data_IF_624668600156
#
_entry.id   IF_624668600156
#
_cell.length_a   1.000
_cell.length_b   1.000
_cell.length_c   1.000
_cell.angle_alpha   90.00
_cell.angle_beta   90.00
_cell.angle_gamma   90.00
#
_symmetry.space_group_name_H-M   'P 1'
#
loop_
_entity.id
_entity.type
_entity.pdbx_description
1 polymer ?
#
# COMPACT_ATOMS: atom_id res chain seq x y z
N UNK A 1 0.00 -25.25 -10.63
CA UNK A 1 -0.18 -24.42 -9.96
C UNK A 1 -0.12 -24.18 -9.70
N UNK A 2 -0.27 -24.04 -10.06
CA UNK A 2 -0.52 -23.83 -9.45
C UNK A 2 -0.06 -23.56 -8.73
N UNK A 3 -0.36 -23.23 -8.98
CA UNK A 3 -0.48 -22.52 -8.65
C UNK A 3 -0.19 -21.87 -7.38
N UNK A 4 -0.95 -21.91 -7.97
CA UNK A 4 -1.20 -21.13 -7.84
C UNK A 4 -1.66 -20.79 -7.09
N UNK A 5 -1.88 -21.32 -7.12
CA UNK A 5 -2.35 -21.50 -6.55
C UNK A 5 -2.02 -20.71 -5.74
N UNK A 6 -2.19 -21.06 -5.50
CA UNK A 6 -2.35 -20.50 -4.83
C UNK A 6 -2.00 -19.70 -4.56
N UNK A 7 -2.09 -19.07 -4.30
CA UNK A 7 -2.59 -18.60 -3.67
C UNK A 7 -3.14 -18.31 -3.05
N UNK A 8 -3.08 -18.40 -3.27
CA UNK A 8 -3.64 -17.91 -2.52
C UNK A 8 -3.81 -17.68 -1.46
N UNK A 9 -4.01 -17.45 -1.80
CA UNK A 9 -4.87 -17.24 -1.29
C UNK A 9 -4.90 -16.81 -0.24
N UNK A 10 -5.19 -16.90 -0.36
CA UNK A 10 -5.81 -16.90 0.65
C UNK A 10 -5.16 -16.64 1.47
N UNK A 11 -4.84 -16.20 2.44
CA UNK A 11 -4.01 -14.94 2.65
C UNK A 11 -3.63 -14.38 2.49
N UNK A 12 -4.30 -13.63 1.57
CA UNK A 12 -3.43 -12.27 1.28
C UNK A 12 -2.43 -11.92 1.90
N UNK A 13 -1.44 -11.65 1.18
CA UNK A 13 -0.19 -11.11 1.84
C UNK A 13 0.07 -9.58 1.28
N UNK A 14 0.59 -8.49 2.30
CA UNK A 14 1.05 -7.33 1.65
C UNK A 14 1.75 -7.47 0.88
N UNK A 15 1.54 -6.54 -0.13
CA UNK A 15 2.90 -6.44 -1.67
C UNK A 15 4.28 -6.26 -0.98
N UNK A 16 4.82 -6.59 -1.24
CA UNK A 16 6.82 -6.38 -0.92
C UNK A 16 6.57 -4.82 -1.27
N UNK A 17 7.07 -4.03 -0.63
CA UNK A 17 7.69 -3.00 -1.11
C UNK A 17 8.43 -2.26 -2.46
N UNK A 18 9.31 -3.36 -2.98
CA UNK A 18 9.47 -3.15 -4.10
C UNK A 18 8.72 -3.59 -5.54
N UNK A 19 7.47 -4.10 -5.14
CA UNK A 19 6.30 -4.60 -6.00
C UNK A 19 5.72 -2.94 -5.79
N UNK A 20 5.16 -2.39 -5.03
CA UNK A 20 5.22 -1.04 -4.93
C UNK A 20 5.40 -0.07 -5.23
N UNK A 21 6.85 -0.26 -5.63
CA UNK A 21 7.34 0.75 -6.47
C UNK A 21 7.39 0.78 -7.71
N UNK A 22 7.54 -0.55 -7.83
CA UNK A 22 7.76 -0.69 -9.44
C UNK A 22 6.30 -0.81 -10.16
N UNK A 23 5.09 -1.10 -9.09
CA UNK A 23 3.74 -0.27 -9.57
C UNK A 23 3.74 0.81 -10.22
N UNK A 24 4.37 2.02 -9.39
CA UNK A 24 4.62 3.19 -9.13
C UNK A 24 5.03 3.86 -10.79
N UNK A 25 5.82 3.52 -10.80
CA UNK A 25 7.49 3.57 -11.89
C UNK A 25 6.36 3.25 -12.90
N UNK A 26 5.79 2.22 -13.21
CA UNK A 26 5.11 2.03 -14.52
C UNK A 26 3.89 3.01 -15.19
N UNK A 27 3.65 3.67 -13.94
CA UNK A 27 2.36 4.65 -14.30
C UNK A 27 2.80 5.74 -14.18
N UNK A 28 4.08 5.86 -14.19
CA UNK A 28 4.88 7.60 -13.92
C UNK A 28 4.80 8.16 -12.67
N UNK A 29 4.72 7.70 -11.75
CA UNK A 29 4.74 8.06 -10.38
C UNK A 29 5.76 7.59 -9.61
N UNK A 30 6.52 8.38 -8.63
CA UNK A 30 7.18 8.20 -7.47
C UNK A 30 6.84 8.28 -5.93
N UNK A 31 7.41 7.68 -5.22
CA UNK A 31 6.77 7.95 -3.89
C UNK A 31 7.30 9.71 -3.40
N UNK A 32 8.22 10.45 -3.85
CA UNK A 32 8.15 11.42 -3.82
C UNK A 32 7.26 12.38 -4.14
N UNK A 33 7.26 12.05 -5.28
CA UNK A 33 6.31 12.75 -6.44
C UNK A 33 5.07 13.06 -5.64
N UNK A 34 4.57 11.75 -5.29
CA UNK A 34 2.96 11.79 -4.57
C UNK A 34 2.84 12.60 -3.42
N UNK A 35 4.37 12.09 -2.56
CA UNK A 35 4.26 13.28 -1.50
C UNK A 35 4.02 14.41 -1.48
N UNK A 36 4.58 15.16 -2.01
CA UNK A 36 4.90 16.12 -2.34
C UNK A 36 3.59 17.46 -3.17
N UNK A 37 2.72 16.48 -4.49
CA UNK A 37 1.69 16.71 -4.81
C UNK A 37 0.41 16.70 -3.27
N UNK A 38 0.81 15.91 -2.96
CA UNK A 38 -0.51 15.96 -1.91
C UNK A 38 0.00 16.88 -0.51
N UNK A 39 1.29 17.71 -0.85
CA UNK A 39 1.54 18.45 0.11
C UNK A 39 2.25 17.99 1.97
N UNK A 40 2.98 16.65 1.53
CA UNK A 40 3.84 15.82 2.55
C UNK A 40 5.50 16.35 1.89
N UNK A 41 5.73 15.90 3.15
CA UNK A 41 7.73 16.09 2.65
C UNK A 41 7.54 14.53 1.90
N UNK A 42 8.95 14.64 0.89
CA UNK A 42 9.17 14.14 -0.16
C UNK A 42 9.35 12.77 0.47
N UNK A 43 10.04 12.51 2.05
CA UNK A 43 9.83 11.34 2.05
C UNK A 43 8.66 10.30 2.83
N UNK A 44 7.83 10.95 2.70
CA UNK A 44 6.33 10.45 3.69
C UNK A 44 5.47 9.50 3.34
N UNK A 45 5.85 8.67 1.42
CA UNK A 45 5.07 7.89 1.32
C UNK A 45 5.98 6.79 1.17
N UNK A 46 6.84 6.85 1.53
CA UNK A 46 7.94 5.82 1.59
C UNK A 46 7.77 5.38 3.08
N UNK A 47 7.65 5.93 4.07
CA UNK A 47 6.71 5.59 5.27
C UNK A 47 5.85 5.14 5.58
N UNK A 48 4.90 4.74 4.87
CA UNK A 48 3.70 4.89 4.76
C UNK A 48 4.02 2.95 4.35
N UNK A 49 5.48 2.11 3.33
CA UNK A 49 5.74 1.48 3.24
C UNK A 49 6.11 0.47 4.73
N UNK A 50 6.48 1.65 5.37
CA UNK A 50 6.97 0.48 6.94
C UNK A 50 5.88 0.40 7.90
N UNK A 51 5.18 1.12 7.66
CA UNK A 51 4.60 1.20 8.75
C UNK A 51 2.76 1.89 8.15
N UNK A 52 1.92 1.48 9.42
CA UNK A 52 0.47 1.81 8.77
C UNK A 52 0.46 3.77 8.78
N UNK A 53 -0.23 3.98 7.57
CA UNK A 53 -0.56 5.43 7.51
C UNK A 53 -1.89 5.88 6.99
N UNK A 54 -2.88 5.52 7.31
CA UNK A 54 -4.37 5.08 6.40
C UNK A 54 -3.96 6.26 5.37
N UNK A 55 -3.89 7.50 5.84
CA UNK A 55 -4.18 8.74 4.66
C UNK A 55 -2.88 8.65 3.11
N UNK A 56 -2.30 8.07 3.97
CA UNK A 56 -0.97 7.83 2.62
C UNK A 56 -1.26 6.30 1.92
N UNK A 57 -1.67 5.82 2.59
CA UNK A 57 -1.72 4.41 2.06
C UNK A 57 -3.22 4.69 1.35
N UNK A 58 -3.98 5.70 1.05
CA UNK A 58 -5.03 5.83 0.32
C UNK A 58 -4.35 6.68 -1.08
N UNK A 59 -3.22 7.65 -0.68
CA UNK A 59 -3.03 8.27 -2.00
C UNK A 59 -2.08 7.42 -2.94
N UNK A 60 -1.13 6.53 -2.43
CA UNK A 60 -0.75 5.31 -2.91
C UNK A 60 -2.06 4.60 -3.84
N UNK A 61 -2.44 3.99 -3.36
CA UNK A 61 -3.13 3.48 -3.84
C UNK A 61 -4.17 3.71 -4.72
N UNK A 62 -4.45 5.06 -4.71
CA UNK A 62 -5.04 6.09 -5.54
C UNK A 62 -4.79 6.26 -7.14
N UNK A 63 -2.98 5.97 -6.75
CA UNK A 63 -2.42 6.24 -8.02
C UNK A 63 -1.86 4.77 -8.46
N UNK A 64 -2.04 4.08 -7.83
CA UNK A 64 -2.47 2.40 -8.44
C UNK A 64 -3.44 2.14 -9.11
N UNK A 65 -4.59 2.56 -8.65
CA UNK A 65 -6.24 2.64 -9.24
C UNK A 65 -6.27 1.60 -8.95
N UNK A 66 -6.39 1.27 -7.16
CA UNK A 66 -6.62 0.06 -6.13
C UNK A 66 -6.73 0.52 -5.54
N UNK A 67 -7.57 -0.11 -4.23
CA UNK A 67 -7.75 -0.33 -2.95
C UNK A 67 -7.00 -0.14 -1.96
N UNK A 68 -6.45 0.55 -0.69
CA UNK A 68 -5.30 0.62 0.43
C UNK A 68 -5.23 -1.45 0.68
N UNK A 69 -6.45 -1.56 1.00
CA UNK A 69 -6.27 -3.15 1.65
C UNK A 69 -5.90 -4.30 0.51
N UNK A 70 -5.76 -3.96 -0.66
CA UNK A 70 -5.37 -4.28 -1.64
C UNK A 70 -3.78 -4.95 -1.59
N UNK A 71 -3.02 -3.37 -1.24
CA UNK A 71 -1.80 -3.43 -1.03
C UNK A 71 -1.74 -3.96 0.11
N UNK A 72 -1.93 -3.00 1.50
CA UNK A 72 -1.61 -3.68 2.57
C UNK A 72 -2.78 -4.48 3.31
N UNK A 73 -3.15 -5.85 2.87
CA UNK A 73 -4.25 -6.64 3.94
C UNK A 73 -4.05 -6.88 4.91
N UNK A 74 -3.31 -6.73 5.46
CA UNK A 74 -2.82 -7.09 7.17
C UNK A 74 -2.96 -5.66 7.95
N UNK A 75 -3.05 -4.10 7.23
CA UNK A 75 -3.70 -3.23 7.98
C UNK A 75 -4.98 -2.73 8.00
N UNK A 76 -6.08 -3.60 7.23
CA UNK A 76 -7.10 -2.87 7.18
C UNK A 76 -7.90 -4.65 7.96
N UNK A 77 -9.32 -4.45 8.36
CA UNK A 77 -10.24 -5.65 8.66
C UNK A 77 -11.04 -5.99 7.46
N UNK A 78 -12.02 -6.96 7.86
CA UNK A 78 -12.69 -7.39 6.97
C UNK A 78 -13.99 -6.40 6.34
N UNK A 79 -13.86 -5.72 6.82
CA UNK A 79 -14.83 -4.58 6.44
C UNK A 79 -14.35 -3.64 6.06
N UNK A 80 -12.99 -3.17 5.53
CA UNK A 80 -12.05 -2.81 4.86
C UNK A 80 -11.50 -1.22 5.41
N UNK A 81 -11.98 -1.47 7.01
CA UNK A 81 -12.00 -0.43 7.75
C UNK A 81 -10.06 -0.73 8.59
N UNK A 82 -9.24 0.77 8.65
CA UNK A 82 -7.75 0.37 8.96
C UNK A 82 -8.47 -0.18 10.67
N UNK A 83 -7.54 -0.97 10.87
CA UNK A 83 -7.39 -1.41 11.91
C UNK A 83 -6.51 -0.75 12.98
N UNK A 84 -6.66 -0.21 13.90
CA UNK A 84 -6.65 0.56 15.17
C UNK A 84 -4.60 0.08 14.93
N UNK A 85 -4.32 1.28 15.27
CA UNK A 85 -2.72 0.99 15.43
C UNK A 85 -2.13 0.44 16.51
N UNK A 86 -1.14 -0.52 17.23
CA UNK A 86 -1.21 -1.05 18.29
C UNK A 86 -0.31 0.07 18.91
N UNK A 87 -1.02 0.20 20.36
CA UNK A 87 -0.65 1.27 21.02
C UNK A 87 0.61 0.52 21.56
N UNK A 88 1.35 1.66 21.79
CA UNK A 88 2.69 0.96 22.58
C UNK A 88 3.15 2.26 23.56
#
# INVERSE_FOLDING_TARGET
MNASESRTVSNAQDWHPADVLAALKKRGHSLAGLSVANGYHPTAAGKALKQPWPAMENIVAAALAVTPQSIWPSRYDSLGRPLPRAKT
#
